data_IF_679275019398
#
_entry.id   IF_679275019398
#
_cell.length_a   1.000
_cell.length_b   1.000
_cell.length_c   1.000
_cell.angle_alpha   90.00
_cell.angle_beta   90.00
_cell.angle_gamma   90.00
#
_symmetry.space_group_name_H-M   'P 1'
#
loop_
_entity.id
_entity.type
_entity.pdbx_description
1 polymer ?
#
# COMPACT_ATOMS: atom_id res chain seq x y z
N UNK A 1 2.14 94.32 20.39
CA UNK A 1 1.35 93.13 21.03
C UNK A 1 2.05 91.34 20.66
N UNK A 2 2.65 90.85 21.73
CA UNK A 2 3.62 89.85 21.08
C UNK A 2 2.94 88.98 22.17
N UNK A 3 2.48 87.74 21.36
CA UNK A 3 1.97 86.45 22.30
C UNK A 3 3.63 85.93 22.94
N UNK A 4 3.21 85.48 24.33
CA UNK A 4 4.46 84.74 25.52
C UNK A 4 4.58 83.36 24.39
N UNK A 5 6.24 83.12 24.37
CA UNK A 5 6.35 81.43 24.33
C UNK A 5 5.57 80.22 25.35
N UNK A 6 4.63 79.54 24.77
CA UNK A 6 4.31 78.34 25.05
C UNK A 6 5.27 77.60 26.10
N UNK A 7 5.80 77.34 27.12
CA UNK A 7 6.82 76.61 27.56
C UNK A 7 6.57 75.00 27.33
N UNK A 8 6.96 74.41 26.27
CA UNK A 8 7.20 73.03 26.15
C UNK A 8 7.97 72.16 26.80
N UNK A 9 7.03 71.42 28.11
CA UNK A 9 7.60 70.82 28.73
C UNK A 9 8.48 69.91 28.22
N UNK A 10 9.28 69.47 27.58
CA UNK A 10 10.70 68.12 27.47
C UNK A 10 10.12 67.28 28.18
N UNK A 11 9.46 65.98 27.92
CA UNK A 11 8.98 64.71 28.40
C UNK A 11 10.16 64.30 28.54
N UNK A 12 11.34 63.93 29.88
CA UNK A 12 12.57 62.96 29.45
C UNK A 12 11.94 62.11 30.61
N UNK A 13 12.51 60.81 29.76
CA UNK A 13 12.66 59.43 30.73
C UNK A 13 13.08 59.36 32.06
N UNK A 14 12.28 58.97 32.48
CA UNK A 14 12.56 58.42 34.06
C UNK A 14 13.39 57.47 33.85
N UNK A 15 14.92 57.23 35.22
CA UNK A 15 15.51 56.08 35.62
C UNK A 15 14.69 54.78 35.55
N UNK A 16 13.88 54.81 36.69
CA UNK A 16 12.84 53.87 36.59
C UNK A 16 12.20 53.09 35.01
N UNK A 17 11.58 54.13 34.53
CA UNK A 17 11.03 53.16 33.09
C UNK A 17 11.99 52.63 32.15
N UNK A 18 13.01 53.26 32.32
CA UNK A 18 14.27 52.73 31.57
C UNK A 18 15.35 51.47 32.37
N UNK A 19 14.92 51.15 33.30
CA UNK A 19 15.29 49.87 34.11
C UNK A 19 13.99 49.20 33.67
N UNK A 20 12.75 49.57 33.70
CA UNK A 20 11.53 48.74 33.03
C UNK A 20 11.98 48.03 32.06
N UNK A 21 12.36 49.22 30.56
CA UNK A 21 11.99 48.59 29.58
C UNK A 21 13.14 47.64 29.48
N UNK A 22 14.78 47.95 29.88
CA UNK A 22 15.54 46.90 29.79
C UNK A 22 15.07 45.66 30.51
N UNK A 23 14.93 45.59 31.49
CA UNK A 23 13.88 44.26 32.55
C UNK A 23 13.31 43.75 31.15
N UNK A 24 12.22 43.68 30.45
CA UNK A 24 11.64 43.97 29.22
C UNK A 24 12.44 43.01 28.07
N UNK A 25 13.28 43.89 27.98
CA UNK A 25 13.72 43.64 26.91
C UNK A 25 14.97 41.79 27.07
N UNK A 26 15.58 41.67 28.24
CA UNK A 26 16.01 40.69 28.85
C UNK A 26 15.24 39.51 29.14
N UNK A 27 14.15 39.94 29.62
CA UNK A 27 12.91 38.87 29.63
C UNK A 27 12.37 38.39 28.25
N UNK A 28 12.34 39.24 27.30
CA UNK A 28 11.93 38.09 25.84
C UNK A 28 13.46 37.69 25.23
N UNK A 29 14.50 38.06 25.41
CA UNK A 29 15.69 37.30 24.50
C UNK A 29 15.90 36.30 25.66
N UNK A 30 15.63 36.13 26.71
CA UNK A 30 16.07 34.54 27.77
C UNK A 30 15.10 33.84 26.55
N UNK A 31 13.74 34.43 26.45
CA UNK A 31 12.61 33.21 26.20
C UNK A 31 12.89 33.11 24.38
N UNK A 32 13.26 34.24 23.60
CA UNK A 32 13.30 34.06 21.98
C UNK A 32 15.02 33.09 21.63
N UNK A 33 16.17 33.30 22.44
CA UNK A 33 17.17 32.35 21.68
C UNK A 33 17.09 31.36 21.92
N UNK A 34 16.72 30.44 23.00
CA UNK A 34 16.22 29.17 23.05
C UNK A 34 15.03 28.46 21.48
N UNK A 35 14.53 29.08 21.92
CA UNK A 35 13.36 28.94 20.73
C UNK A 35 13.86 29.31 19.54
N UNK A 36 14.64 30.31 18.95
CA UNK A 36 15.50 30.34 17.59
C UNK A 36 16.11 29.37 17.87
N UNK A 37 17.26 28.87 18.54
CA UNK A 37 18.27 28.14 18.53
C UNK A 37 17.75 26.34 18.10
N UNK A 38 15.95 26.02 18.76
CA UNK A 38 15.24 24.68 18.66
C UNK A 38 15.06 25.10 17.06
N UNK A 39 14.30 26.20 16.55
CA UNK A 39 13.95 26.24 15.22
C UNK A 39 15.25 25.81 14.31
N UNK A 40 16.27 26.62 14.48
CA UNK A 40 17.31 26.28 13.49
C UNK A 40 17.96 24.77 13.91
N UNK A 41 18.01 24.31 14.81
CA UNK A 41 18.04 22.85 14.63
C UNK A 41 17.33 22.31 14.05
N UNK A 42 16.24 22.35 14.01
CA UNK A 42 14.68 21.55 13.23
C UNK A 42 15.09 21.87 11.63
N UNK A 43 15.34 22.76 11.32
CA UNK A 43 15.47 23.98 9.91
C UNK A 43 16.57 22.53 9.16
N UNK A 44 17.74 22.41 9.89
CA UNK A 44 18.86 21.86 9.57
C UNK A 44 18.96 20.10 9.49
N UNK A 45 18.08 19.70 10.45
CA UNK A 45 17.74 18.25 10.18
C UNK A 45 16.90 18.12 8.91
N UNK A 46 15.85 19.08 8.81
CA UNK A 46 14.82 18.80 7.48
C UNK A 46 15.56 19.24 6.21
N UNK A 47 16.57 20.06 6.26
CA UNK A 47 17.01 20.60 4.97
C UNK A 47 18.16 19.48 4.48
N UNK A 48 19.14 18.95 5.89
CA UNK A 48 19.90 17.72 5.50
C UNK A 48 18.63 16.74 4.74
N UNK A 49 17.38 16.09 5.45
CA UNK A 49 16.24 15.41 4.64
C UNK A 49 16.25 14.91 3.46
N UNK A 50 15.83 16.60 3.36
CA UNK A 50 15.43 17.05 1.66
C UNK A 50 16.63 16.92 0.54
N UNK A 51 17.99 17.40 1.55
CA UNK A 51 19.12 17.02 0.71
C UNK A 51 19.31 15.56 0.35
N UNK A 52 19.32 14.63 1.31
CA UNK A 52 19.59 13.11 1.27
C UNK A 52 18.47 12.81 0.07
N UNK A 53 17.23 13.21 0.00
CA UNK A 53 16.01 12.53 -0.18
C UNK A 53 16.66 13.21 -2.14
N UNK A 54 16.88 14.57 -2.44
CA UNK A 54 17.16 15.16 -4.01
C UNK A 54 18.07 14.31 -4.03
N UNK A 55 19.46 13.79 -3.39
CA UNK A 55 20.81 13.40 -3.67
C UNK A 55 20.39 11.82 -4.27
N UNK A 56 19.61 11.18 -3.61
CA UNK A 56 18.92 9.67 -3.65
C UNK A 56 17.91 9.48 -5.18
N UNK A 57 17.39 10.38 -5.32
CA UNK A 57 16.62 10.68 -6.66
C UNK A 57 18.06 11.55 -7.74
N UNK A 58 18.54 12.11 -7.88
CA UNK A 58 19.44 12.34 -8.84
C UNK A 58 20.61 11.29 -9.05
N UNK A 59 21.02 10.69 -8.26
CA UNK A 59 21.66 9.36 -8.64
C UNK A 59 20.76 8.24 -9.32
N UNK A 60 19.72 8.34 -8.70
CA UNK A 60 18.97 7.58 -9.62
C UNK A 60 18.61 7.78 -11.09
N UNK A 61 18.03 9.46 -11.29
CA UNK A 61 18.20 9.95 -12.80
C UNK A 61 19.58 9.92 -13.44
N UNK A 62 20.92 9.91 -13.12
CA UNK A 62 22.39 9.78 -13.39
C UNK A 62 22.22 8.57 -14.23
N UNK A 63 22.01 7.34 -13.29
CA UNK A 63 21.87 5.96 -13.55
C UNK A 63 20.70 5.40 -14.36
N UNK A 64 19.61 5.94 -14.71
CA UNK A 64 18.67 6.33 -15.53
C UNK A 64 19.12 6.94 -16.94
N UNK A 65 19.67 7.78 -16.87
CA UNK A 65 20.25 8.68 -18.33
C UNK A 65 21.53 7.97 -18.80
N UNK A 66 22.06 6.85 -17.90
CA UNK A 66 23.44 6.35 -18.50
C UNK A 66 24.57 7.36 -18.23
N UNK A 67 24.54 8.67 -17.36
CA UNK A 67 25.32 9.67 -17.31
C UNK A 67 26.76 9.25 -17.43
N UNK A 68 27.70 9.12 -18.36
CA UNK A 68 29.40 8.58 -18.73
C UNK A 68 29.11 7.19 -18.14
N UNK A 69 28.10 6.16 -18.91
CA UNK A 69 28.27 5.23 -19.27
C UNK A 69 27.81 4.57 -17.71
N UNK A 70 27.75 5.04 -16.65
CA UNK A 70 27.89 4.55 -15.02
C UNK A 70 26.36 4.04 -14.41
N UNK A 71 26.81 3.86 -13.33
CA UNK A 71 25.82 3.56 -12.11
C UNK A 71 26.05 4.49 -11.29
N UNK A 72 24.90 4.67 -10.49
CA UNK A 72 25.20 5.52 -9.52
C UNK A 72 24.90 5.33 -8.17
N UNK A 73 25.38 5.79 -6.94
CA UNK A 73 24.40 5.06 -5.65
C UNK A 73 25.05 6.17 -4.85
N UNK A 74 24.63 6.04 -3.41
CA UNK A 74 24.86 6.72 -2.20
C UNK A 74 25.19 5.89 -1.11
N UNK A 75 26.67 6.24 -1.28
CA UNK A 75 26.58 5.22 0.13
C UNK A 75 26.82 6.13 2.23
N UNK A 76 25.92 5.36 2.96
CA UNK A 76 25.68 6.43 4.17
C UNK A 76 27.01 5.79 5.16
N UNK A 77 27.81 6.89 5.57
CA UNK A 77 28.73 7.05 6.49
C UNK A 77 28.54 7.32 8.05
N UNK A 78 28.56 6.68 8.92
CA UNK A 78 28.21 6.46 10.08
C UNK A 78 29.16 6.17 11.36
N UNK A 79 30.67 5.79 10.56
CA UNK A 79 31.84 6.04 11.19
C UNK A 79 32.59 6.93 11.61
N UNK A 80 32.22 7.93 10.63
CA UNK A 80 33.22 9.31 10.49
C UNK A 80 32.37 10.30 11.46
N UNK A 81 32.70 11.30 12.21
CA UNK A 81 32.50 12.53 12.36
C UNK A 81 33.01 13.79 12.58
N UNK A 82 32.07 14.47 11.78
CA UNK A 82 30.57 14.38 11.90
C UNK A 82 30.56 12.99 10.53
N UNK A 83 28.92 12.50 10.90
CA UNK A 83 28.46 11.21 10.05
C UNK A 83 28.70 12.44 8.49
N UNK A 84 28.73 11.65 7.63
CA UNK A 84 28.33 11.88 5.81
C UNK A 84 27.43 10.90 4.98
N UNK A 85 27.53 11.23 3.78
CA UNK A 85 27.19 10.60 3.25
C UNK A 85 27.94 11.12 1.55
N UNK A 86 27.74 9.72 0.52
CA UNK A 86 28.98 10.25 -0.55
C UNK A 86 27.80 9.61 -1.47
N UNK A 87 27.62 10.34 -2.30
CA UNK A 87 27.74 10.16 -3.83
C UNK A 87 28.74 9.48 -4.72
N UNK A 88 28.41 8.37 -5.21
CA UNK A 88 29.34 7.97 -5.91
C UNK A 88 29.15 6.87 -7.74
N UNK A 89 30.27 6.92 -8.63
CA UNK A 89 29.60 5.95 -9.43
C UNK A 89 30.13 4.64 -9.41
N UNK A 90 29.23 3.62 -9.31
CA UNK A 90 30.02 2.06 -9.02
C UNK A 90 28.76 1.58 -9.58
N UNK A 91 29.23 -0.22 -9.24
CA UNK A 91 28.22 -1.10 -9.04
C UNK A 91 27.60 -1.30 -7.52
N UNK A 92 28.25 -0.59 -6.77
CA UNK A 92 28.64 -0.75 -5.08
C UNK A 92 29.62 -0.09 -4.70
N UNK A 93 29.88 0.64 -3.53
CA UNK A 93 30.83 1.47 -3.23
C UNK A 93 32.10 0.66 -2.84
N UNK A 94 32.42 -0.36 -2.70
CA UNK A 94 33.74 -0.42 -2.39
C UNK A 94 34.39 -0.97 -3.64
N UNK A 95 33.70 -1.39 -5.10
CA UNK A 95 34.06 -1.37 -6.25
C UNK A 95 33.41 -0.12 -7.51
N UNK A 96 33.60 0.77 -6.76
CA UNK A 96 33.26 2.38 -7.28
C UNK A 96 34.77 3.20 -7.68
N UNK A 97 34.61 3.96 -8.81
CA UNK A 97 35.52 4.93 -9.10
C UNK A 97 35.55 5.87 -8.27
N UNK A 98 36.57 5.66 -7.11
CA UNK A 98 36.80 7.71 -6.49
C UNK A 98 37.27 8.57 -6.85
N UNK A 99 37.03 9.14 -8.60
CA UNK A 99 36.88 10.21 -8.92
C UNK A 99 35.70 10.79 -8.80
N UNK A 100 34.62 9.91 -8.85
CA UNK A 100 33.27 10.54 -8.85
C UNK A 100 32.49 10.65 -7.14
N UNK A 101 33.63 10.57 -6.02
CA UNK A 101 32.78 10.40 -5.30
C UNK A 101 32.24 12.21 -4.66
N UNK A 102 31.59 12.49 -4.36
CA UNK A 102 30.72 13.93 -3.74
C UNK A 102 31.29 13.49 -2.24
N UNK A 103 31.39 14.13 -1.43
CA UNK A 103 31.32 13.80 0.13
C UNK A 103 30.06 14.96 0.49
N UNK A 104 29.17 14.53 1.31
CA UNK A 104 28.28 15.33 1.58
C UNK A 104 28.83 15.06 3.46
N UNK A 105 28.99 16.19 4.37
CA UNK A 105 29.34 16.09 5.74
C UNK A 105 27.89 16.65 6.26
N UNK A 106 27.78 15.95 7.27
CA UNK A 106 26.55 16.25 7.80
C UNK A 106 26.51 17.55 8.71
N UNK A 107 25.56 18.25 9.49
CA UNK A 107 25.70 19.36 10.14
C UNK A 107 26.09 18.58 11.81
N UNK A 108 27.15 19.25 12.49
CA UNK A 108 27.75 18.89 13.88
C UNK A 108 26.43 18.21 14.98
N UNK A 109 24.92 18.69 14.50
CA UNK A 109 24.10 18.63 15.65
C UNK A 109 22.99 17.89 14.86
N UNK A 110 23.55 17.13 13.72
CA UNK A 110 22.95 15.80 13.29
C UNK A 110 23.24 14.71 13.06
N UNK A 111 22.70 13.53 13.66
CA UNK A 111 23.56 12.00 13.17
C UNK A 111 22.62 11.38 12.32
N UNK A 112 23.33 9.74 11.97
CA UNK A 112 22.56 8.93 11.77
C UNK A 112 22.37 7.73 12.91
N UNK A 113 21.12 7.42 13.03
CA UNK A 113 20.64 6.57 14.37
C UNK A 113 20.16 5.32 13.71
N UNK A 114 19.85 4.86 12.39
CA UNK A 114 19.68 3.82 11.93
C UNK A 114 20.18 3.66 10.37
N UNK A 115 20.97 2.25 9.61
CA UNK A 115 20.56 2.15 8.30
C UNK A 115 20.15 0.92 8.53
N UNK A 116 18.91 0.73 7.46
CA UNK A 116 18.08 -0.50 7.67
C UNK A 116 18.43 -0.50 5.71
N UNK A 117 19.41 -0.61 4.94
CA UNK A 117 18.74 -0.61 3.52
C UNK A 117 19.84 -2.17 2.98
N UNK A 118 18.39 -3.44 3.67
CA UNK A 118 18.84 -4.77 3.29
C UNK A 118 20.15 -5.08 4.11
N UNK A 119 21.85 -5.79 3.44
CA UNK A 119 22.71 -6.13 4.38
C UNK A 119 23.76 -5.12 3.90
N UNK A 120 23.59 -3.81 3.50
CA UNK A 120 24.20 -2.55 3.07
C UNK A 120 24.45 -1.28 3.91
N UNK A 121 24.98 -0.18 3.76
CA UNK A 121 24.98 0.82 3.72
C UNK A 121 25.38 1.83 2.55
N UNK A 122 24.29 1.64 1.81
CA UNK A 122 24.33 1.88 0.65
C UNK A 122 23.34 1.83 -0.41
N UNK A 123 22.34 2.75 -1.62
CA UNK A 123 21.66 2.68 -2.06
C UNK A 123 21.90 2.87 -3.45
N UNK A 124 22.25 1.29 -4.49
CA UNK A 124 22.45 1.70 -5.68
C UNK A 124 21.08 1.10 -6.64
N UNK A 125 21.13 2.07 -7.60
CA UNK A 125 19.84 2.11 -8.78
C UNK A 125 20.43 1.18 -9.74
N UNK A 126 19.88 0.38 -10.39
CA UNK A 126 19.89 -0.34 -11.67
C UNK A 126 19.89 0.59 -12.70
N UNK A 127 20.27 0.14 -14.02
CA UNK A 127 20.23 0.80 -15.15
C UNK A 127 18.87 0.84 -15.44
N UNK A 128 18.52 1.40 -16.82
CA UNK A 128 17.14 1.04 -17.60
C UNK A 128 15.63 1.35 -16.53
N UNK A 129 15.83 0.70 -15.18
CA UNK A 129 14.54 0.40 -14.48
C UNK A 129 14.40 1.69 -13.55
N UNK A 130 15.66 1.98 -12.62
CA UNK A 130 15.60 2.95 -11.68
C UNK A 130 15.55 2.24 -10.54
N UNK A 131 15.22 0.50 -10.49
CA UNK A 131 15.23 0.28 -9.53
C UNK A 131 16.10 0.00 -8.35
N UNK A 132 15.96 -0.45 -7.28
CA UNK A 132 17.60 -0.97 -6.63
C UNK A 132 17.07 -1.96 -5.05
N UNK A 133 17.89 -3.06 -5.20
CA UNK A 133 18.15 -4.23 -4.72
C UNK A 133 18.39 -4.07 -3.03
N UNK A 134 19.07 -2.73 -2.88
CA UNK A 134 19.32 -2.18 -1.36
C UNK A 134 18.22 -1.29 -0.94
N UNK A 135 16.78 -1.77 -0.78
CA UNK A 135 15.81 -1.50 -0.27
C UNK A 135 15.78 -1.14 1.25
N UNK A 136 14.95 -0.02 1.59
CA UNK A 136 14.80 0.27 3.23
C UNK A 136 14.56 1.30 3.68
N UNK A 137 15.10 1.79 4.95
CA UNK A 137 14.93 2.87 5.44
C UNK A 137 16.20 3.19 5.99
N UNK A 138 16.87 4.72 6.56
CA UNK A 138 17.58 6.11 7.43
C UNK A 138 16.81 6.37 7.79
N UNK A 139 17.54 6.57 9.39
CA UNK A 139 17.14 7.25 10.12
C UNK A 139 18.11 8.33 11.00
N UNK A 140 17.69 9.39 10.96
CA UNK A 140 18.37 10.87 10.70
C UNK A 140 18.07 11.72 11.99
N UNK A 141 18.85 11.97 12.68
CA UNK A 141 18.43 13.33 14.11
C UNK A 141 18.94 13.70 14.49
N UNK A 142 18.40 14.43 15.95
CA UNK A 142 19.26 15.98 16.18
C UNK A 142 20.05 15.11 17.23
N UNK A 143 21.19 14.90 17.83
CA UNK A 143 22.07 14.50 18.45
C UNK A 143 21.35 15.13 20.16
N UNK A 144 21.14 16.86 20.36
CA UNK A 144 20.20 16.95 21.11
C UNK A 144 18.94 16.72 22.10
N UNK A 145 18.34 15.85 20.67
CA UNK A 145 16.82 15.64 20.97
C UNK A 145 17.05 13.78 20.26
N UNK A 146 16.83 13.20 21.01
CA UNK A 146 16.54 11.69 20.43
C UNK A 146 15.18 11.31 20.08
N UNK A 147 14.08 12.76 20.26
CA UNK A 147 12.41 12.76 19.90
C UNK A 147 12.37 12.70 18.17
N UNK A 148 13.42 14.09 18.12
CA UNK A 148 13.45 14.63 16.33
C UNK A 148 14.21 14.07 16.01
N UNK A 149 13.32 12.84 15.33
CA UNK A 149 13.72 12.17 14.19
C UNK A 149 13.27 12.58 12.92
N UNK A 150 13.72 12.11 12.10
CA UNK A 150 13.53 11.67 10.38
C UNK A 150 14.04 10.57 9.56
N UNK A 151 12.72 10.03 9.26
CA UNK A 151 12.82 8.28 8.42
C UNK A 151 12.51 8.77 6.86
N UNK A 152 13.79 8.64 6.14
CA UNK A 152 13.87 8.23 4.61
C UNK A 152 13.93 6.94 4.07
N UNK A 153 13.01 6.82 3.68
CA UNK A 153 12.08 5.41 3.12
C UNK A 153 12.67 5.67 1.43
N UNK A 154 13.21 3.94 1.33
CA UNK A 154 13.59 3.69 -0.35
C UNK A 154 13.17 2.26 -0.42
N UNK A 155 12.19 2.81 -1.44
CA UNK A 155 11.66 1.23 -2.12
C UNK A 155 12.38 0.72 -3.05
N UNK A 156 11.80 -1.17 -3.75
CA UNK A 156 12.32 -1.16 -4.15
C UNK A 156 12.14 -0.96 -5.58
N UNK A 157 11.23 -0.39 -6.27
CA UNK A 157 10.97 0.00 -6.81
C UNK A 157 11.59 1.15 -7.68
N UNK A 158 12.65 1.90 -6.16
CA UNK A 158 13.19 3.05 -6.51
C UNK A 158 12.56 4.20 -6.29
N UNK A 159 11.35 4.30 -5.77
CA UNK A 159 10.72 5.23 -4.93
C UNK A 159 11.26 6.04 -3.52
N UNK A 160 11.96 7.64 -3.94
CA UNK A 160 12.68 7.95 -2.61
C UNK A 160 11.54 8.68 -1.86
N UNK A 161 11.51 8.63 -0.76
CA UNK A 161 10.71 9.74 -0.01
C UNK A 161 10.44 9.69 1.55
N UNK A 162 9.46 10.47 2.61
CA UNK A 162 9.33 10.23 4.00
C UNK A 162 8.26 9.36 4.18
N UNK A 163 7.52 8.33 3.12
CA UNK A 163 6.88 7.81 3.30
C UNK A 163 6.87 6.75 2.51
N UNK A 164 6.51 5.48 3.06
CA UNK A 164 6.50 3.91 2.24
C UNK A 164 5.04 4.18 1.26
N UNK A 165 4.86 3.92 -0.06
CA UNK A 165 3.81 3.02 -0.49
C UNK A 165 3.19 2.44 -0.14
N UNK A 166 1.85 2.57 0.31
CA UNK A 166 0.28 1.85 0.40
C UNK A 166 0.75 0.75 0.00
N UNK A 167 0.62 -0.55 0.08
CA UNK A 167 0.39 -1.50 -0.25
C UNK A 167 -1.15 -1.89 -0.36
N UNK A 168 -1.64 -1.69 -1.54
CA UNK A 168 -3.49 -2.15 -1.77
C UNK A 168 -3.60 -3.29 -0.45
N UNK A 169 -4.66 -3.19 0.21
CA UNK A 169 -5.05 -4.37 1.39
C UNK A 169 -6.63 -4.47 0.37
N UNK A 170 -6.96 -6.02 0.54
CA UNK A 170 -8.00 -6.61 0.06
C UNK A 170 -9.04 -6.06 0.92
N UNK A 171 -9.54 -5.72 1.72
CA UNK A 171 -9.90 -5.15 2.57
C UNK A 171 -10.52 -3.38 2.23
N UNK A 172 -10.15 -3.36 1.27
CA UNK A 172 -10.16 -1.74 0.60
C UNK A 172 -10.99 -1.92 -0.60
N UNK A 173 -10.68 -3.11 -1.45
CA UNK A 173 -11.52 -3.95 -2.95
C UNK A 173 -13.32 -3.62 -2.69
N UNK A 174 -13.54 -3.01 -3.01
CA UNK A 174 -15.15 -2.99 -3.64
C UNK A 174 -15.32 -4.62 -4.36
N UNK A 175 -15.45 -5.26 -3.87
CA UNK A 175 -15.56 -6.96 -4.16
C UNK A 175 -17.34 -7.17 -4.76
N UNK A 176 -17.27 -7.51 -5.88
CA UNK A 176 -18.59 -7.80 -6.77
C UNK A 176 -19.65 -9.20 -5.75
N UNK A 177 -20.06 -8.50 -6.17
CA UNK A 177 -21.42 -9.83 -4.54
C UNK A 177 -21.47 -10.61 -6.08
N UNK A 178 -21.60 -10.25 -7.14
CA UNK A 178 -22.17 -11.12 -8.32
C UNK A 178 -21.35 -12.22 -9.16
N UNK A 179 -19.74 -12.02 -8.82
CA UNK A 179 -19.03 -13.27 -8.64
C UNK A 179 -18.17 -13.63 -7.71
N UNK A 180 -18.53 -15.14 -7.11
CA UNK A 180 -18.12 -15.94 -6.08
C UNK A 180 -17.50 -16.92 -6.68
N UNK A 181 -16.03 -17.19 -5.98
CA UNK A 181 -15.37 -18.26 -5.89
C UNK A 181 -15.48 -19.22 -4.73
N UNK A 182 -15.62 -20.82 -5.02
CA UNK A 182 -15.75 -21.67 -4.54
C UNK A 182 -14.48 -22.94 -4.45
N UNK A 183 -13.46 -22.60 -3.14
CA UNK A 183 -12.78 -23.73 -3.15
C UNK A 183 -13.28 -25.37 -2.79
N UNK A 184 -13.40 -26.28 -4.04
CA UNK A 184 -13.70 -27.70 -3.20
C UNK A 184 -12.75 -28.76 -3.96
N UNK A 185 -12.68 -29.70 -2.37
CA UNK A 185 -11.48 -30.09 -2.70
C UNK A 185 -11.82 -31.83 -2.83
N UNK A 186 -12.28 -31.84 -4.06
CA UNK A 186 -12.72 -33.52 -4.43
C UNK A 186 -12.57 -33.10 -6.13
N UNK A 187 -12.27 -34.19 -6.99
CA UNK A 187 -12.63 -34.77 -8.35
C UNK A 187 -13.60 -34.54 -8.48
N UNK A 188 -14.54 -33.42 -9.45
CA UNK A 188 -15.76 -33.34 -9.71
C UNK A 188 -15.51 -33.97 -11.47
N UNK A 189 -14.66 -34.28 -12.17
CA UNK A 189 -14.34 -34.61 -13.75
C UNK A 189 -15.26 -35.96 -14.52
N UNK A 190 -15.41 -36.30 -13.25
CA UNK A 190 -16.49 -37.73 -13.51
C UNK A 190 -18.13 -37.54 -12.92
N UNK A 191 -18.68 -36.35 -12.37
CA UNK A 191 -20.07 -36.67 -11.80
C UNK A 191 -20.77 -35.85 -12.75
N UNK A 192 -22.30 -36.74 -12.47
CA UNK A 192 -23.24 -36.69 -13.29
C UNK A 192 -23.50 -35.62 -13.90
N UNK A 193 -23.97 -35.06 -12.55
CA UNK A 193 -25.05 -33.33 -12.88
C UNK A 193 -24.84 -32.33 -11.50
N UNK A 194 -24.54 -31.29 -11.93
CA UNK A 194 -24.65 -30.03 -11.18
C UNK A 194 -26.24 -29.54 -11.23
N UNK A 195 -26.45 -29.38 -9.94
CA UNK A 195 -27.90 -29.29 -9.69
C UNK A 195 -28.33 -28.14 -9.11
N UNK A 196 -29.24 -27.32 -9.68
CA UNK A 196 -29.86 -26.26 -9.71
C UNK A 196 -31.14 -26.51 -8.86
N UNK A 197 -31.28 -26.33 -7.27
CA UNK A 197 -31.97 -26.32 -6.36
C UNK A 197 -32.87 -25.32 -6.17
N UNK A 198 -34.12 -25.09 -5.89
CA UNK A 198 -34.90 -23.71 -6.04
C UNK A 198 -35.86 -24.42 -5.30
N UNK A 199 -35.37 -24.38 -3.38
CA UNK A 199 -36.20 -24.89 -2.55
C UNK A 199 -37.50 -24.72 -2.35
N UNK A 200 -37.87 -23.62 -2.81
CA UNK A 200 -39.71 -23.04 -2.63
C UNK A 200 -40.01 -23.06 -4.00
N UNK A 201 -39.49 -23.69 -4.65
CA UNK A 201 -40.21 -24.74 -6.11
C UNK A 201 -39.43 -25.52 -6.73
N UNK A 202 -39.70 -26.90 -6.24
CA UNK A 202 -38.95 -27.70 -5.92
C UNK A 202 -39.35 -28.79 -7.31
N UNK A 203 -40.50 -28.75 -8.00
CA UNK A 203 -40.77 -28.90 -9.57
C UNK A 203 -40.25 -28.37 -11.05
N UNK A 204 -38.86 -27.38 -10.07
CA UNK A 204 -38.21 -26.59 -11.15
C UNK A 204 -36.86 -26.67 -10.73
N UNK A 205 -36.42 -27.75 -10.09
CA UNK A 205 -34.98 -28.12 -10.27
C UNK A 205 -34.60 -27.82 -11.69
N UNK A 206 -33.32 -28.19 -11.49
CA UNK A 206 -32.59 -28.54 -12.81
C UNK A 206 -31.38 -29.04 -12.82
N UNK A 207 -31.42 -30.03 -13.46
CA UNK A 207 -30.28 -30.96 -13.85
C UNK A 207 -29.01 -31.01 -14.98
N UNK A 208 -27.91 -30.40 -14.80
CA UNK A 208 -27.07 -30.02 -15.64
C UNK A 208 -26.02 -31.37 -15.74
N UNK A 209 -26.27 -31.73 -16.77
CA UNK A 209 -25.32 -32.80 -17.37
C UNK A 209 -23.94 -32.45 -17.25
N UNK A 210 -23.38 -33.20 -16.56
CA UNK A 210 -22.11 -32.10 -15.95
C UNK A 210 -21.30 -32.21 -16.96
N UNK A 211 -21.30 -33.54 -17.70
CA UNK A 211 -20.32 -33.98 -18.68
C UNK A 211 -20.62 -33.31 -19.97
N UNK A 212 -21.52 -32.80 -20.79
CA UNK A 212 -21.96 -31.88 -21.85
C UNK A 212 -20.99 -30.37 -21.38
N UNK A 213 -20.49 -30.01 -20.53
CA UNK A 213 -20.22 -29.07 -19.88
C UNK A 213 -18.57 -29.31 -20.05
N UNK A 214 -18.15 -30.03 -19.60
CA UNK A 214 -16.47 -30.23 -19.64
C UNK A 214 -16.11 -29.96 -21.44
N UNK A 215 -14.43 -29.31 -20.89
CA UNK A 215 -13.70 -29.51 -22.02
C UNK A 215 -13.10 -30.39 -22.32
N UNK A 216 -12.91 -31.31 -23.74
CA UNK A 216 -12.26 -32.35 -24.10
C UNK A 216 -11.06 -32.86 -23.32
N UNK A 217 -10.29 -31.65 -22.45
CA UNK A 217 -9.02 -32.17 -21.54
C UNK A 217 -9.51 -32.61 -20.29
N UNK A 218 -10.91 -32.03 -19.97
CA UNK A 218 -11.59 -32.41 -18.67
C UNK A 218 -11.03 -31.52 -17.16
N UNK A 219 -10.32 -30.40 -18.03
CA UNK A 219 -9.73 -29.48 -16.84
C UNK A 219 -10.37 -27.71 -16.94
N UNK A 220 -11.62 -27.88 -17.34
CA UNK A 220 -12.66 -26.64 -17.37
C UNK A 220 -13.75 -26.96 -17.77
N UNK A 221 -14.97 -26.58 -16.60
CA UNK A 221 -16.31 -27.44 -16.61
C UNK A 221 -16.87 -25.48 -17.20
N UNK A 222 -18.14 -25.47 -17.86
CA UNK A 222 -18.40 -24.15 -18.40
C UNK A 222 -19.83 -24.14 -18.55
N UNK A 223 -20.71 -23.92 -17.81
CA UNK A 223 -22.25 -23.90 -18.09
C UNK A 223 -22.63 -22.39 -18.27
N UNK A 224 -23.89 -21.96 -19.26
CA UNK A 224 -24.36 -20.51 -19.15
C UNK A 224 -25.74 -20.81 -19.58
N UNK A 225 -26.73 -20.70 -18.72
CA UNK A 225 -27.75 -20.56 -19.41
C UNK A 225 -29.28 -19.52 -18.41
N UNK A 226 -30.12 -19.49 -18.68
CA UNK A 226 -31.93 -19.25 -18.20
C UNK A 226 -32.46 -20.19 -18.26
N UNK A 227 -33.70 -20.59 -16.69
CA UNK A 227 -34.25 -21.38 -16.25
C UNK A 227 -35.42 -20.94 -15.41
N UNK A 228 -36.52 -21.49 -16.13
CA UNK A 228 -37.59 -20.84 -15.73
C UNK A 228 -38.48 -21.21 -14.21
N UNK A 229 -38.62 -20.07 -12.93
CA UNK A 229 -38.85 -20.82 -12.04
C UNK A 229 -39.73 -19.72 -11.25
N UNK A 230 -40.91 -20.34 -10.82
CA UNK A 230 -42.09 -19.90 -10.52
C UNK A 230 -43.18 -20.60 -10.19
N UNK A 231 -44.61 -19.66 -9.85
CA UNK A 231 -46.04 -20.97 -9.85
C UNK A 231 -45.80 -20.57 -11.56
N UNK A 232 -46.60 -21.75 -11.48
CA UNK A 232 -46.89 -22.34 -12.97
C UNK A 232 -47.11 -21.14 -14.08
N UNK A 233 -48.10 -20.69 -13.87
CA UNK A 233 -48.44 -19.44 -14.90
C UNK A 233 -47.81 -18.04 -14.78
N UNK A 234 -46.50 -18.00 -14.11
CA UNK A 234 -45.98 -16.79 -13.73
C UNK A 234 -44.80 -16.54 -13.45
N UNK A 235 -44.42 -17.94 -13.84
CA UNK A 235 -42.04 -18.57 -14.00
C UNK A 235 -41.63 -17.16 -14.53
N UNK A 236 -40.38 -16.95 -13.78
CA UNK A 236 -39.11 -15.70 -14.16
C UNK A 236 -38.11 -16.41 -14.63
N UNK A 237 -37.16 -15.71 -15.39
CA UNK A 237 -35.75 -16.06 -15.73
C UNK A 237 -34.69 -15.74 -15.14
N UNK A 238 -34.48 -17.33 -14.36
CA UNK A 238 -32.95 -17.18 -13.85
C UNK A 238 -31.89 -17.45 -14.46
N UNK A 239 -30.87 -16.44 -14.97
CA UNK A 239 -29.74 -16.80 -15.14
C UNK A 239 -28.61 -16.42 -14.69
N UNK A 240 -27.87 -17.22 -15.18
CA UNK A 240 -26.56 -17.58 -14.03
C UNK A 240 -25.55 -18.08 -15.15
N UNK A 241 -23.91 -18.36 -14.73
CA UNK A 241 -22.94 -18.71 -15.30
C UNK A 241 -21.92 -19.18 -14.43
N UNK A 242 -22.13 -20.45 -14.74
CA UNK A 242 -21.13 -21.54 -13.24
C UNK A 242 -19.59 -21.88 -13.81
N UNK A 243 -18.39 -21.70 -13.71
CA UNK A 243 -17.80 -22.49 -14.33
C UNK A 243 -16.57 -22.65 -13.64
N UNK A 244 -15.35 -23.53 -13.97
CA UNK A 244 -14.33 -23.36 -12.94
C UNK A 244 -13.11 -23.08 -13.67
N UNK A 245 -11.93 -22.24 -12.89
CA UNK A 245 -11.06 -21.59 -12.96
C UNK A 245 -10.14 -22.37 -12.82
N UNK A 246 -10.25 -23.33 -11.93
CA UNK A 246 -9.26 -24.78 -11.81
C UNK A 246 -10.21 -25.97 -11.85
N UNK A 247 -9.47 -27.16 -12.11
CA UNK A 247 -10.24 -28.47 -12.23
C UNK A 247 -9.00 -29.26 -13.22
N UNK A 248 -9.37 -30.56 -11.25
CA UNK A 248 -8.09 -31.61 -11.21
C UNK A 248 -8.72 -32.53 -10.74
N UNK A 249 -7.65 -33.67 -10.96
CA UNK A 249 -8.06 -34.87 -10.24
C UNK A 249 -8.51 -35.15 -8.78
N UNK A 250 -7.75 -33.83 -8.21
CA UNK A 250 -8.41 -33.84 -6.55
C UNK A 250 -8.63 -32.45 -5.96
N UNK A 251 -9.34 -31.42 -6.91
CA UNK A 251 -9.61 -30.50 -6.62
C UNK A 251 -10.93 -29.74 -7.70
N UNK A 252 -11.62 -28.88 -7.18
CA UNK A 252 -12.02 -27.73 -8.29
C UNK A 252 -11.81 -26.26 -7.86
N UNK A 253 -12.06 -25.06 -8.23
CA UNK A 253 -12.45 -23.97 -8.15
C UNK A 253 -13.54 -23.69 -9.03
N UNK A 254 -15.02 -23.62 -8.43
CA UNK A 254 -16.19 -23.11 -9.04
C UNK A 254 -15.90 -21.34 -8.93
N UNK A 255 -16.64 -21.05 -9.72
CA UNK A 255 -17.31 -19.91 -9.80
C UNK A 255 -18.48 -20.10 -10.79
N UNK A 256 -19.13 -18.44 -9.95
CA UNK A 256 -20.76 -18.50 -10.06
C UNK A 256 -20.74 -17.32 -10.63
N UNK A 257 -21.40 -16.83 -11.16
CA UNK A 257 -22.03 -15.38 -11.24
C UNK A 257 -23.46 -15.69 -11.80
N UNK A 258 -24.07 -14.37 -10.72
CA UNK A 258 -25.15 -14.04 -10.81
C UNK A 258 -25.41 -13.08 -10.25
N UNK A 259 -27.09 -12.11 -11.13
CA UNK A 259 -27.01 -10.65 -10.55
C UNK A 259 -28.74 -10.82 -10.51
N UNK A 260 -28.83 -10.05 -9.57
CA UNK A 260 -29.96 -10.29 -9.00
C UNK A 260 -31.56 -8.97 -9.70
N UNK A 261 -30.81 -8.24 -10.53
CA UNK A 261 -31.66 -8.28 -11.65
C UNK A 261 -32.38 -9.23 -12.41
N UNK A 262 -32.16 -10.72 -12.20
CA UNK A 262 -32.43 -11.42 -13.55
C UNK A 262 -32.74 -12.50 -11.88
N UNK A 263 -32.35 -13.17 -11.32
CA UNK A 263 -32.43 -13.63 -10.27
C UNK A 263 -32.81 -13.35 -8.72
N UNK A 264 -34.08 -13.70 -9.05
CA UNK A 264 -35.19 -13.24 -7.68
C UNK A 264 -35.63 -14.64 -6.76
N UNK A 265 -35.18 -15.76 -7.20
CA UNK A 265 -35.63 -17.04 -6.49
C UNK A 265 -34.36 -17.71 -5.75
N UNK A 266 -34.98 -18.25 -4.53
CA UNK A 266 -34.25 -18.87 -3.47
C UNK A 266 -33.11 -20.07 -4.28
N UNK A 267 -31.91 -20.10 -4.14
CA UNK A 267 -31.39 -21.28 -5.11
C UNK A 267 -30.10 -22.37 -4.49
N UNK A 268 -29.79 -23.23 -4.42
CA UNK A 268 -28.58 -24.01 -3.82
C UNK A 268 -28.33 -24.47 -5.34
N UNK A 269 -26.66 -24.42 -5.52
CA UNK A 269 -26.10 -25.04 -6.40
C UNK A 269 -25.49 -26.31 -5.36
N UNK A 270 -25.88 -27.61 -6.18
CA UNK A 270 -24.78 -29.14 -5.96
C UNK A 270 -24.49 -29.66 -6.53
N UNK A 271 -23.52 -30.45 -6.52
CA UNK A 271 -22.54 -31.36 -7.23
C UNK A 271 -23.70 -32.87 -6.85
N UNK A 272 -24.40 -33.43 -7.74
CA UNK A 272 -25.41 -34.72 -7.14
C UNK A 272 -24.71 -35.63 -6.74
N UNK A 273 -23.68 -36.28 -7.31
CA UNK A 273 -22.81 -37.38 -6.43
C UNK A 273 -22.14 -36.95 -5.37
N UNK A 274 -22.25 -35.62 -4.91
CA UNK A 274 -21.76 -34.76 -3.79
C UNK A 274 -23.08 -35.07 -2.57
N UNK A 275 -23.09 -36.58 -2.21
CA UNK A 275 -24.41 -36.98 -0.61
C UNK A 275 -23.98 -35.99 0.25
N UNK A 276 -23.25 -35.26 0.35
CA UNK A 276 -22.62 -34.22 1.80
C UNK A 276 -23.48 -33.06 2.00
N UNK A 277 -23.54 -32.17 1.12
CA UNK A 277 -24.16 -30.89 0.73
C UNK A 277 -24.26 -30.61 -0.40
N UNK A 278 -24.02 -28.78 -0.59
CA UNK A 278 -24.28 -28.22 -1.69
C UNK A 278 -23.19 -27.19 -1.65
N UNK A 279 -23.06 -26.61 -2.68
CA UNK A 279 -22.18 -25.63 -2.86
C UNK A 279 -21.82 -24.47 -2.28
N UNK A 280 -23.26 -23.85 -2.50
CA UNK A 280 -23.53 -22.29 -1.79
C UNK A 280 -25.16 -22.20 -1.94
N UNK A 281 -25.47 -21.54 -1.17
CA UNK A 281 -26.95 -21.31 -0.97
C UNK A 281 -27.29 -19.70 -1.23
N UNK A 282 -28.26 -19.34 -2.13
CA UNK A 282 -28.88 -17.86 -2.01
C UNK A 282 -30.41 -17.69 -1.71
N UNK A 283 -30.63 -16.76 -1.34
CA UNK A 283 -31.81 -16.37 -0.46
C UNK A 283 -32.13 -15.37 -1.40
N UNK A 284 -33.57 -15.60 -1.93
CA UNK A 284 -34.70 -15.04 -2.82
C UNK A 284 -33.75 -13.30 -2.99
N UNK A 285 -33.37 -13.20 -2.03
CA UNK A 285 -33.14 -11.05 -1.99
C UNK A 285 -31.24 -11.06 -2.49
N UNK A 286 -30.97 -12.34 -2.99
CA UNK A 286 -29.61 -12.95 -3.40
C UNK A 286 -28.85 -12.55 -2.28
N UNK A 287 -28.58 -12.47 -1.11
CA UNK A 287 -27.90 -12.54 -0.48
C UNK A 287 -27.21 -14.31 -0.23
N UNK A 288 -25.66 -14.29 -0.89
CA UNK A 288 -24.89 -16.29 -0.52
C UNK A 288 -24.80 -16.18 0.88
N UNK A 289 -24.78 -17.53 1.24
CA UNK A 289 -24.25 -18.24 2.20
C UNK A 289 -23.37 -19.71 1.95
N UNK A 290 -22.29 -19.84 2.83
CA UNK A 290 -21.73 -20.99 2.46
C UNK A 290 -22.27 -22.45 2.21
N UNK A 291 -22.17 -23.06 1.48
CA UNK A 291 -23.08 -24.49 1.01
C UNK A 291 -22.63 -25.29 2.44
N UNK A 292 -22.94 -27.02 2.71
CA UNK A 292 -22.95 -27.80 3.67
C UNK A 292 -22.21 -28.81 3.38
N UNK A 293 -21.73 -28.56 1.80
CA UNK A 293 -20.78 -29.80 1.22
C UNK A 293 -19.43 -30.25 2.61
N UNK A 294 -18.97 -31.19 2.95
CA UNK A 294 -17.36 -31.27 3.60
C UNK A 294 -16.45 -31.05 2.90
N UNK A 295 -16.57 -30.44 1.41
CA UNK A 295 -15.51 -30.65 0.37
C UNK A 295 -15.22 -29.09 0.23
N UNK A 296 -16.18 -28.46 0.50
CA UNK A 296 -15.63 -26.70 0.77
C UNK A 296 -14.57 -26.39 1.57
N UNK A 297 -13.42 -25.73 1.15
CA UNK A 297 -12.33 -24.99 1.61
C UNK A 297 -12.94 -23.28 2.14
N UNK A 298 -12.99 -22.99 3.35
CA UNK A 298 -12.96 -21.33 3.36
C UNK A 298 -14.69 -21.40 2.86
N UNK A 299 -14.73 -20.11 3.08
CA UNK A 299 -16.00 -19.08 2.93
C UNK A 299 -15.80 -18.41 1.36
N UNK A 300 -16.92 -18.72 1.11
CA UNK A 300 -17.45 -17.94 -0.52
C UNK A 300 -16.67 -16.81 -0.46
N UNK A 301 -16.36 -16.82 -1.42
CA UNK A 301 -14.85 -15.22 -1.58
C UNK A 301 -15.41 -14.27 -3.12
N UNK A 302 -16.01 -13.48 -2.25
CA UNK A 302 -16.40 -12.37 -3.80
C UNK A 302 -15.27 -11.96 -4.24
N UNK A 303 -15.32 -11.34 -5.46
CA UNK A 303 -14.30 -11.17 -6.18
C UNK A 303 -14.20 -9.74 -6.34
#
# INVERSE_FOLDING_TARGET
>A
MNPKPGNKKNQSFTLIELLIVLSIIIIVLIISIPALKNFQKKSTLESLTDEIINTLRFSQNKTLASEKSGQYGVYFDNINAPNQYILFKGIDFNSRDPTFDEIHKFSDNVRIYQISLGDGKEVVFKKVTGETNTSGNIVIGLISDSSQLRTIYVENSGKVGLTTSATPLDTSRIKDSRHIHLAYNRDVRNDTFLQLVFPDYPNDNYDIVFQNYLNLTKTEFYWEGSVLVGPADSKTEQKLIIHTHNLTETSAQFCIHRDRRYNDKALQIKIFDDGSGNLISYAADGQESKGTSIYLLGDPQQQ
#
